data_IF_061310363712
#
_entry.id   IF_061310363712
#
_cell.length_a   1.000
_cell.length_b   1.000
_cell.length_c   1.000
_cell.angle_alpha   90.00
_cell.angle_beta   90.00
_cell.angle_gamma   90.00
#
_symmetry.space_group_name_H-M   'P 1'
#
loop_
_entity.id
_entity.type
_entity.pdbx_description
1 polymer ?
#
# COMPACT_ATOMS: atom_id res chain seq x y z
N UNK A 1 -9.89 27.16 8.97
CA UNK A 1 -10.33 27.46 10.66
C UNK A 1 -9.93 27.90 11.09
N UNK A 2 -9.82 28.59 12.67
CA UNK A 2 -9.17 29.76 13.39
C UNK A 2 -8.18 29.22 13.88
N UNK A 3 -6.99 29.33 14.11
CA UNK A 3 -5.77 28.86 15.00
C UNK A 3 -6.51 28.61 16.14
N UNK A 4 -6.94 28.86 17.30
CA UNK A 4 -7.12 28.86 18.23
C UNK A 4 -8.22 27.06 18.59
N UNK A 5 -8.68 26.85 17.50
CA UNK A 5 -9.31 25.70 17.60
C UNK A 5 -8.52 24.25 17.69
N UNK A 6 -7.60 24.58 16.81
CA UNK A 6 -6.52 23.89 16.81
C UNK A 6 -5.58 23.19 17.76
N UNK A 7 -5.20 24.51 18.19
CA UNK A 7 -4.77 23.87 19.89
C UNK A 7 -5.53 23.70 21.10
N UNK A 8 -6.99 23.70 20.87
CA UNK A 8 -7.97 23.36 21.68
C UNK A 8 -8.08 22.12 21.75
N UNK A 9 -8.48 21.33 20.66
CA UNK A 9 -8.95 20.26 20.27
C UNK A 9 -7.17 19.22 20.34
N UNK A 10 -6.46 19.30 19.60
CA UNK A 10 -4.93 18.98 19.74
C UNK A 10 -3.90 19.06 20.65
N UNK A 11 -3.71 20.41 20.94
CA UNK A 11 -2.74 20.77 21.69
C UNK A 11 -1.74 21.12 21.27
N UNK A 12 -0.75 20.71 20.10
CA UNK A 12 0.40 20.10 19.28
C UNK A 12 0.41 20.12 17.99
N UNK A 13 0.61 20.34 16.83
CA UNK A 13 1.16 20.18 15.43
C UNK A 13 1.34 18.52 15.35
N UNK A 14 2.07 17.98 16.74
CA UNK A 14 2.45 16.13 15.93
C UNK A 14 1.23 15.51 16.55
N UNK A 15 0.48 16.13 17.44
CA UNK A 15 -1.08 15.60 17.74
C UNK A 15 -2.06 15.91 17.25
N UNK A 16 -2.35 17.00 16.21
CA UNK A 16 -2.75 17.02 14.96
C UNK A 16 -2.62 16.47 14.04
N UNK A 17 -1.18 16.32 13.66
CA UNK A 17 -0.77 15.46 12.50
C UNK A 17 -1.07 13.92 12.55
N UNK A 18 -1.02 13.57 13.85
CA UNK A 18 -1.26 11.99 14.29
C UNK A 18 -2.57 11.74 14.33
N UNK A 19 -3.62 12.94 14.32
CA UNK A 19 -4.75 12.33 14.57
C UNK A 19 -5.12 12.42 12.75
N UNK A 20 -4.96 13.29 11.72
CA UNK A 20 -4.70 12.92 10.80
C UNK A 20 -4.43 11.61 10.44
N UNK A 21 -3.36 11.18 10.77
CA UNK A 21 -2.57 9.73 9.73
C UNK A 21 -3.84 8.93 10.27
N UNK A 22 -3.73 8.74 11.51
CA UNK A 22 -4.85 7.82 12.46
C UNK A 22 -6.58 8.02 11.90
N UNK A 23 -6.83 8.89 11.19
CA UNK A 23 -8.33 9.41 10.72
C UNK A 23 -7.92 8.76 8.57
N UNK A 24 -6.68 8.58 8.07
CA UNK A 24 -6.14 8.29 7.04
C UNK A 24 -6.16 6.62 7.06
N UNK A 25 -5.53 6.07 7.98
CA UNK A 25 -4.60 4.95 7.83
C UNK A 25 -6.20 4.23 8.48
N UNK A 26 -6.84 4.25 9.35
CA UNK A 26 -8.04 3.41 10.35
C UNK A 26 -8.93 2.89 8.88
N UNK A 27 -8.87 3.35 7.87
CA UNK A 27 -9.76 3.40 6.39
C UNK A 27 -8.69 2.26 6.01
N UNK A 28 -7.69 2.12 5.81
CA UNK A 28 -6.61 1.11 5.22
C UNK A 28 -7.05 -0.25 6.20
N UNK A 29 -7.01 -0.14 7.46
CA UNK A 29 -6.55 -0.98 8.26
C UNK A 29 -8.36 -1.90 8.48
N UNK A 30 -9.59 -1.04 8.29
CA UNK A 30 -10.52 -1.38 7.90
C UNK A 30 -10.76 -2.44 6.84
N UNK A 31 -10.49 -1.85 5.28
CA UNK A 31 -10.73 -2.41 4.17
C UNK A 31 -9.88 -3.74 4.40
N UNK A 32 -8.68 -3.72 5.14
CA UNK A 32 -7.33 -4.82 4.79
C UNK A 32 -8.56 -6.28 6.32
N UNK A 33 -8.76 -5.62 7.26
CA UNK A 33 -9.06 -6.24 8.16
C UNK A 33 -10.38 -7.45 7.55
N UNK A 34 -11.79 -6.51 7.00
CA UNK A 34 -12.70 -7.42 6.35
C UNK A 34 -12.06 -8.07 5.64
N UNK A 35 -10.95 -7.92 4.84
CA UNK A 35 -10.57 -9.40 3.93
C UNK A 35 -9.83 -10.24 4.21
N UNK A 36 -9.01 -9.97 5.43
CA UNK A 36 -8.17 -11.14 5.95
C UNK A 36 -8.67 -12.34 6.31
N UNK A 37 -9.89 -12.82 6.69
CA UNK A 37 -10.98 -13.69 6.52
C UNK A 37 -10.88 -14.68 5.10
N UNK A 38 -10.74 -13.57 3.86
CA UNK A 38 -10.89 -14.29 3.07
C UNK A 38 -9.55 -14.84 2.25
N UNK A 39 -8.26 -14.60 2.73
CA UNK A 39 -7.07 -14.79 2.35
C UNK A 39 -6.63 -16.30 3.34
N UNK A 40 -7.47 -16.98 4.64
CA UNK A 40 -6.76 -17.81 5.03
C UNK A 40 -6.98 -19.08 4.39
N UNK A 41 -8.16 -19.35 3.73
CA UNK A 41 -7.88 -20.17 2.81
C UNK A 41 -7.19 -20.77 1.46
N UNK A 42 -6.64 -19.71 1.15
CA UNK A 42 -5.89 -19.15 -0.19
C UNK A 42 -4.45 -20.22 0.11
N UNK A 43 -3.78 -20.89 -0.94
CA UNK A 43 -2.47 -20.59 -1.27
C UNK A 43 -1.42 -19.46 -1.33
N UNK A 44 -0.08 -19.57 -0.37
CA UNK A 44 0.28 -18.37 -0.80
C UNK A 44 0.50 -17.39 -1.68
N UNK A 45 1.14 -17.77 -2.47
CA UNK A 45 0.76 -16.84 -3.94
C UNK A 45 -0.47 -16.73 -4.30
N UNK A 46 -1.51 -17.83 -3.99
CA UNK A 46 -2.75 -16.53 -4.50
C UNK A 46 -2.99 -15.56 -3.49
N UNK A 47 -2.67 -15.69 -2.17
CA UNK A 47 -2.94 -14.74 -1.53
C UNK A 47 -2.11 -13.53 -1.73
N UNK A 48 -1.22 -13.68 -2.05
CA UNK A 48 0.02 -12.44 -2.41
C UNK A 48 -0.76 -11.52 -3.69
N UNK A 49 -1.34 -12.16 -4.58
CA UNK A 49 -2.07 -11.69 -6.02
C UNK A 49 -3.42 -11.37 -5.43
N UNK A 50 -4.04 -11.30 -4.66
CA UNK A 50 -5.10 -11.00 -4.02
C UNK A 50 -4.94 -9.69 -3.25
N UNK A 51 -3.68 -9.85 -2.45
CA UNK A 51 -3.59 -8.74 -1.73
C UNK A 51 -2.83 -7.26 -2.77
N UNK A 52 -2.10 -7.84 -3.87
CA UNK A 52 -1.92 -6.74 -4.18
C UNK A 52 -2.59 -5.98 -5.25
N UNK A 53 -3.61 -6.50 -5.57
CA UNK A 53 -4.74 -6.24 -6.43
C UNK A 53 -5.41 -5.07 -5.79
N UNK A 54 -5.73 -6.07 -4.32
CA UNK A 54 -6.71 -4.66 -3.51
C UNK A 54 -5.32 -3.43 -2.86
N UNK A 55 -4.49 -4.11 -2.91
CA UNK A 55 -3.68 -2.75 -2.50
C UNK A 55 -3.45 -1.57 -3.60
N UNK A 56 -3.71 -2.22 -5.06
CA UNK A 56 -4.11 -1.09 -6.28
C UNK A 56 -5.44 -0.36 -5.93
N UNK A 57 -6.02 -1.25 -5.49
CA UNK A 57 -7.57 -0.30 -5.61
C UNK A 57 -7.68 0.83 -4.49
N UNK A 58 -6.80 0.10 -3.37
CA UNK A 58 -6.94 0.97 -2.43
C UNK A 58 -5.89 2.60 -2.74
N UNK A 59 -4.69 2.01 -3.15
CA UNK A 59 -4.04 3.27 -3.58
C UNK A 59 -4.69 4.15 -4.70
N UNK A 60 -5.55 3.79 -5.35
CA UNK A 60 -5.86 4.27 -6.84
C UNK A 60 -7.77 5.08 -5.74
N UNK A 61 -7.79 4.80 -4.84
CA UNK A 61 -9.18 5.52 -4.34
C UNK A 61 -8.19 6.82 -3.20
N UNK A 62 -7.65 6.42 -2.87
CA UNK A 62 -6.76 6.81 -1.45
C UNK A 62 -5.15 7.08 -1.89
N UNK A 63 -5.13 8.30 -2.93
CA UNK A 63 -3.62 7.78 -3.30
C UNK A 63 -2.91 8.87 -2.27
N UNK A 64 -3.79 10.13 -1.22
CA UNK A 64 -2.98 10.51 -0.34
C UNK A 64 -1.97 9.69 0.90
N UNK A 65 -2.54 8.55 1.10
CA UNK A 65 -2.03 7.22 1.73
C UNK A 65 -0.52 7.37 1.75
N UNK A 66 -0.29 7.20 0.36
CA UNK A 66 1.22 6.80 -0.31
C UNK A 66 2.15 8.34 0.19
N UNK A 67 1.60 9.07 -0.67
CA UNK A 67 1.89 11.28 -0.67
C UNK A 67 2.89 11.31 0.94
N UNK A 68 1.90 10.92 2.13
CA UNK A 68 2.24 11.38 3.70
C UNK A 68 3.41 10.34 3.68
N UNK A 69 3.57 8.91 3.28
CA UNK A 69 4.40 8.00 3.66
C UNK A 69 5.89 8.61 3.02
N UNK A 70 5.45 9.09 1.06
CA UNK A 70 6.96 9.37 0.49
C UNK A 70 7.18 10.84 1.73
N UNK A 71 6.32 11.48 1.87
CA UNK A 71 6.87 13.06 2.19
C UNK A 71 7.97 12.79 3.68
N UNK A 72 7.06 11.98 4.89
CA UNK A 72 7.70 11.70 6.24
C UNK A 72 8.79 10.79 6.32
N UNK A 73 9.15 9.89 5.06
CA UNK A 73 10.36 9.04 5.25
C UNK A 73 11.72 9.95 4.43
N UNK A 74 11.32 11.27 4.16
CA UNK A 74 12.60 11.94 3.71
C UNK A 74 13.91 12.45 5.37
N UNK A 75 12.99 12.02 5.91
CA UNK A 75 13.81 12.88 7.55
C UNK A 75 13.59 11.01 8.91
N UNK A 76 14.27 11.12 9.43
CA UNK A 76 14.47 10.55 10.54
C UNK A 76 13.89 11.54 11.37
N UNK A 77 12.10 10.83 11.64
CA UNK A 77 10.88 12.06 12.53
C UNK A 77 10.43 11.22 13.30
N UNK A 78 10.08 12.22 14.75
CA UNK A 78 8.61 11.34 15.14
C UNK A 78 7.66 10.93 14.76
N UNK A 79 7.58 11.51 13.42
CA UNK A 79 6.07 11.52 12.73
C UNK A 79 6.59 10.18 12.11
N UNK A 80 7.51 10.15 11.20
CA UNK A 80 7.72 8.53 10.92
C UNK A 80 8.24 7.54 11.68
N UNK A 81 8.58 8.04 12.93
CA UNK A 81 8.47 6.60 13.83
C UNK A 81 7.34 6.06 14.10
N UNK A 82 6.08 7.03 14.49
CA UNK A 82 4.57 7.12 14.23
C UNK A 82 4.34 6.40 13.31
N UNK A 83 4.27 6.26 12.18
CA UNK A 83 3.65 6.07 10.81
C UNK A 83 4.39 4.62 10.92
N UNK A 84 5.30 4.00 10.96
CA UNK A 84 6.34 2.83 10.70
C UNK A 84 5.93 1.73 11.88
N UNK A 85 5.77 2.21 12.99
CA UNK A 85 5.43 1.55 13.87
C UNK A 85 4.28 1.33 14.03
N UNK A 86 3.32 2.12 13.55
CA UNK A 86 1.72 1.78 13.77
C UNK A 86 0.77 1.05 12.97
N UNK A 87 1.77 1.52 11.53
CA UNK A 87 0.81 1.37 10.34
C UNK A 87 1.63 0.47 9.75
N UNK A 88 2.81 0.96 9.12
CA UNK A 88 3.95 0.25 7.94
C UNK A 88 4.26 -0.42 8.07
N UNK A 89 4.26 -1.57 9.07
CA UNK A 89 5.59 -1.98 9.82
C UNK A 89 4.74 -3.88 10.03
N UNK A 90 3.25 -3.11 10.53
CA UNK A 90 2.34 -4.72 10.73
C UNK A 90 1.83 -5.01 9.21
N UNK A 91 1.74 -3.97 8.52
CA UNK A 91 1.48 -4.58 7.12
C UNK A 91 2.33 -5.30 6.03
N UNK A 92 3.80 -4.26 6.27
CA UNK A 92 4.84 -5.16 5.70
C UNK A 92 5.07 -6.84 6.44
N UNK A 93 5.00 -6.66 7.37
CA UNK A 93 5.10 -8.40 8.00
C UNK A 93 4.09 -9.14 7.62
N UNK A 94 2.94 -8.86 7.30
CA UNK A 94 1.84 -9.53 6.46
C UNK A 94 2.43 -9.89 5.31
N UNK A 95 3.16 -9.42 4.47
CA UNK A 95 3.69 -9.03 3.26
C UNK A 95 4.44 -10.34 3.35
N UNK A 96 5.54 -9.96 3.98
CA UNK A 96 6.97 -10.90 3.72
C UNK A 96 6.62 -12.19 5.04
N UNK A 97 5.32 -12.28 5.65
CA UNK A 97 4.65 -14.08 5.65
C UNK A 97 4.47 -14.67 4.78
N UNK A 98 3.80 -14.07 3.84
CA UNK A 98 3.21 -14.35 2.70
C UNK A 98 4.19 -14.70 1.93
N UNK A 99 4.97 -13.89 1.09
CA UNK A 99 6.09 -14.17 0.76
C UNK A 99 6.98 -15.46 0.69
N UNK A 100 7.52 -15.09 2.25
CA UNK A 100 8.46 -16.64 2.83
C UNK A 100 7.42 -17.64 2.73
N UNK A 101 5.91 -17.89 2.85
CA UNK A 101 5.48 -19.14 2.32
C UNK A 101 5.29 -19.46 1.45
N UNK A 102 4.99 -18.51 0.54
CA UNK A 102 5.24 -18.98 -1.57
C UNK A 102 6.27 -19.14 -1.44
N UNK A 103 7.54 -18.89 -1.15
CA UNK A 103 9.20 -19.15 -1.16
C UNK A 103 9.32 -20.66 -0.93
N UNK A 104 8.58 -20.82 0.54
CA UNK A 104 8.42 -22.21 1.28
C UNK A 104 7.99 -23.42 0.35
N UNK A 105 6.83 -23.30 -0.26
CA UNK A 105 6.40 -23.63 -0.80
C UNK A 105 7.04 -24.10 -2.65
N UNK A 106 8.08 -23.39 -2.78
CA UNK A 106 8.61 -23.17 -4.01
C UNK A 106 7.43 -22.87 -5.41
N UNK A 107 6.79 -21.50 -5.04
CA UNK A 107 5.61 -21.11 -5.21
C UNK A 107 5.89 -19.96 -6.17
N UNK A 108 7.44 -19.54 -6.04
CA UNK A 108 7.83 -18.42 -6.04
C UNK A 108 9.62 -18.33 -6.07
N UNK A 109 10.32 -17.73 -7.02
CA UNK A 109 11.91 -17.84 -6.70
C UNK A 109 12.21 -17.09 -5.35
N UNK A 110 12.94 -17.96 -4.99
CA UNK A 110 13.74 -17.88 -3.14
C UNK A 110 14.84 -15.99 -3.43
N UNK A 111 14.37 -14.79 -3.63
CA UNK A 111 15.06 -13.90 -3.43
C UNK A 111 15.24 -13.14 -2.12
N UNK A 112 16.20 -12.14 -1.92
CA UNK A 112 15.58 -11.47 -0.83
C UNK A 112 14.14 -10.91 -0.39
N UNK A 113 13.80 -11.33 0.93
CA UNK A 113 12.48 -11.08 1.31
C UNK A 113 11.74 -9.27 0.70
N UNK A 114 12.76 -8.65 1.64
CA UNK A 114 12.80 -7.25 1.65
C UNK A 114 12.82 -6.81 -0.12
N UNK A 115 13.79 -7.05 -1.13
CA UNK A 115 13.44 -6.70 -2.35
C UNK A 115 12.44 -7.02 -2.78
N UNK A 116 11.67 -8.15 -2.76
CA UNK A 116 10.21 -8.59 -3.16
C UNK A 116 9.26 -7.52 -2.95
N UNK A 117 9.66 -7.63 -1.36
CA UNK A 117 8.42 -6.63 -1.07
C UNK A 117 8.32 -5.00 -1.22
N UNK A 118 9.73 -4.53 -1.64
CA UNK A 118 9.86 -3.26 -2.21
C UNK A 118 9.32 -3.41 -3.47
N UNK A 119 9.73 -4.17 -4.17
CA UNK A 119 9.19 -4.28 -5.73
C UNK A 119 7.44 -4.31 -5.79
N UNK A 120 6.86 -5.47 -4.86
CA UNK A 120 5.76 -5.35 -4.90
C UNK A 120 4.99 -3.94 -4.20
N UNK A 121 5.63 -3.61 -3.23
CA UNK A 121 4.68 -2.04 -2.83
C UNK A 121 4.79 -1.66 -4.07
N UNK A 122 6.39 -1.09 -4.66
CA UNK A 122 6.41 0.03 -5.50
C UNK A 122 5.52 0.02 -6.38
N UNK A 123 5.49 -1.10 -7.48
CA UNK A 123 4.86 -1.64 -7.94
C UNK A 123 3.22 -1.31 -8.25
N UNK A 124 2.53 -1.36 -7.21
CA UNK A 124 0.44 -0.83 -6.32
C UNK A 124 0.85 0.83 -6.58
N UNK A 125 2.23 1.17 -6.13
CA UNK A 125 2.19 2.63 -5.66
C UNK A 125 2.62 4.16 -6.51
N UNK A 126 3.40 3.46 -7.11
CA UNK A 126 3.81 4.58 -7.93
C UNK A 126 3.07 4.87 -9.24
N UNK A 127 2.26 4.10 -9.89
CA UNK A 127 1.22 4.39 -10.80
C UNK A 127 0.23 5.71 -10.51
N UNK A 128 -0.24 5.57 -9.38
CA UNK A 128 -1.36 6.39 -8.96
C UNK A 128 -0.92 7.79 -8.08
N UNK A 129 0.05 7.42 -7.32
CA UNK A 129 0.75 8.76 -5.84
C UNK A 129 1.08 9.96 -7.37
N UNK A 130 1.69 9.55 -8.70
CA UNK A 130 2.18 10.47 -9.47
C UNK A 130 0.99 10.69 -10.61
N UNK A 131 -0.23 10.38 -10.46
CA UNK A 131 -1.19 9.99 -11.43
C UNK A 131 -1.89 11.61 -11.49
N UNK A 132 -1.91 12.59 -10.63
CA UNK A 132 -1.94 14.05 -11.42
C UNK A 132 -1.18 14.13 -12.56
N UNK A 133 0.00 14.13 -12.91
CA UNK A 133 1.10 13.60 -14.17
C UNK A 133 0.28 13.04 -15.26
N UNK A 134 -0.29 12.18 -15.17
CA UNK A 134 -1.13 11.03 -15.80
C UNK A 134 -2.41 11.36 -16.76
N UNK A 135 -2.73 12.47 -15.86
CA UNK A 135 -4.22 12.25 -15.94
C UNK A 135 -5.01 13.05 -17.13
N UNK A 136 -4.16 13.62 -17.60
CA UNK A 136 -4.07 14.23 -18.65
C UNK A 136 -3.91 13.55 -20.12
N UNK A 137 -3.36 12.46 -19.68
CA UNK A 137 -2.75 11.47 -21.31
C UNK A 137 -4.33 10.46 -21.52
N UNK A 138 -4.12 10.87 -22.85
CA UNK A 138 -5.27 9.96 -23.53
C UNK A 138 -5.46 8.47 -23.18
N UNK A 139 -4.42 8.02 -22.83
CA UNK A 139 -3.93 6.27 -23.22
C UNK A 139 -4.36 6.28 -21.26
N UNK A 140 -4.71 7.76 -19.83
CA UNK A 140 -5.18 7.26 -18.96
C UNK A 140 -6.70 6.77 -19.17
N UNK A 141 -7.27 7.75 -20.03
CA UNK A 141 -8.91 7.92 -20.56
C UNK A 141 -9.19 7.19 -21.23
N UNK A 142 -8.90 6.38 -21.94
CA UNK A 142 -9.18 5.85 -23.08
C UNK A 142 -9.21 4.28 -22.98
N UNK A 143 -9.50 3.41 -21.83
CA UNK A 143 -8.88 1.83 -22.26
C UNK A 143 -10.36 1.38 -20.85
N UNK A 144 -11.02 0.75 -21.46
CA UNK A 144 -11.77 -0.47 -20.92
C UNK A 144 -11.84 -0.40 -19.37
N UNK A 145 -11.92 -1.22 -18.71
CA UNK A 145 -12.08 -1.81 -17.36
C UNK A 145 -10.63 -0.32 -16.47
N UNK A 146 -11.21 0.11 -15.28
CA UNK A 146 -10.99 1.39 -14.96
C UNK A 146 -9.39 1.45 -14.71
N UNK A 147 -8.39 2.63 -14.57
CA UNK A 147 -6.83 2.38 -14.77
C UNK A 147 -6.72 1.74 -13.06
N UNK A 148 -7.31 1.08 -12.69
CA UNK A 148 -7.09 0.60 -10.82
C UNK A 148 -7.13 -0.94 -11.24
N UNK A 149 -7.79 -1.57 -12.27
CA UNK A 149 -8.13 -2.88 -12.56
C UNK A 149 -6.62 -3.42 -14.01
N UNK A 150 -6.98 -2.31 -14.36
CA UNK A 150 -5.90 -2.81 -15.26
C UNK A 150 -4.20 -3.30 -14.84
N UNK A 151 -4.38 -2.27 -14.17
CA UNK A 151 -3.22 -2.10 -13.25
C UNK A 151 -2.91 -3.12 -12.59
N UNK A 152 -3.68 -3.50 -11.46
CA UNK A 152 -3.81 -4.36 -11.03
C UNK A 152 -3.08 -6.27 -11.45
N UNK A 153 -3.88 -6.08 -12.55
CA UNK A 153 -3.55 -7.47 -13.64
C UNK A 153 -2.32 -7.38 -13.99
N UNK A 154 -1.61 -6.12 -15.03
CA UNK A 154 -0.32 -5.71 -15.02
C UNK A 154 0.62 -6.40 -14.11
N UNK A 155 0.48 -5.60 -13.22
CA UNK A 155 1.12 -6.12 -11.87
C UNK A 155 0.96 -7.27 -11.70
N UNK A 156 0.21 -8.22 -11.56
CA UNK A 156 -0.45 -9.50 -11.15
C UNK A 156 0.60 -10.41 -11.91
N UNK A 157 0.07 -9.84 -13.35
CA UNK A 157 1.01 -10.38 -14.43
C UNK A 157 2.64 -10.83 -14.31
N UNK A 158 2.89 -9.76 -14.71
CA UNK A 158 4.53 -9.15 -14.69
C UNK A 158 5.29 -9.84 -13.86
N UNK A 159 4.85 -9.43 -12.32
CA UNK A 159 5.75 -9.94 -11.28
C UNK A 159 5.44 -11.36 -10.91
N UNK A 160 4.29 -12.22 -11.21
CA UNK A 160 4.10 -13.64 -11.51
C UNK A 160 4.43 -14.32 -12.06
N UNK A 161 4.67 -14.14 -13.28
CA UNK A 161 5.53 -14.50 -14.60
C UNK A 161 6.80 -14.36 -14.49
N UNK A 162 7.49 -13.01 -13.73
CA UNK A 162 9.05 -13.27 -13.70
C UNK A 162 9.05 -13.93 -12.19
N UNK A 163 8.41 -14.36 -11.79
CA UNK A 163 8.77 -14.99 -10.20
C UNK A 163 8.75 -16.62 -10.46
N UNK A 164 7.65 -16.86 -11.21
CA UNK A 164 7.47 -18.53 -11.50
C UNK A 164 8.93 -18.98 -11.73
N UNK A 165 8.70 -20.52 -11.38
CA UNK A 165 10.06 -21.24 -11.41
C UNK A 165 10.60 -22.11 -13.02
#
# INVERSE_FOLDING_TARGET
>A
MPQPLINYHFGTKLKLWQASVDFLFDELIKDLAIFSSSLRDLEPVDALKVTLRRHVEFVARRPEFFMIAIVEGREDTERLAYLMERYINPLNKTMEELILAAQKKGQIKNAPVLNLLEIMIGATIIFFGPSAAFRFSEAFLTEGAGPSVRHADVVVDVLFHGLAL
#
